data_IF_163481538919
#
_entry.id   IF_163481538919
#
_cell.length_a   1.000
_cell.length_b   1.000
_cell.length_c   1.000
_cell.angle_alpha   90.00
_cell.angle_beta   90.00
_cell.angle_gamma   90.00
#
_symmetry.space_group_name_H-M   'P 1'
#
loop_
_entity.id
_entity.type
_entity.pdbx_description
1 polymer ?
#
# COMPACT_ATOMS: atom_id res chain seq x y z
N UNK A 1 -5.59 -0.60 12.27
CA UNK A 1 -5.11 -1.90 12.35
C UNK A 1 -4.49 -2.39 13.15
N UNK A 2 -4.96 -3.71 14.15
CA UNK A 2 -3.31 -3.81 15.42
C UNK A 2 -2.85 -5.06 15.13
N UNK A 3 -3.32 -6.08 13.92
CA UNK A 3 -3.24 -7.45 13.69
C UNK A 3 -1.66 -6.85 12.72
N UNK A 4 -1.29 -6.11 12.50
CA UNK A 4 0.01 -5.85 11.54
C UNK A 4 1.24 -5.80 12.72
N UNK A 5 1.11 -5.09 13.72
CA UNK A 5 2.09 -4.65 15.29
C UNK A 5 1.84 -5.93 15.95
N UNK A 6 1.16 -6.77 15.54
CA UNK A 6 0.90 -8.17 16.24
C UNK A 6 1.49 -9.15 15.81
N UNK A 7 1.72 -8.82 14.59
CA UNK A 7 2.44 -10.10 13.76
C UNK A 7 4.11 -9.74 13.27
N UNK A 8 4.55 -8.53 14.10
CA UNK A 8 5.62 -7.85 13.73
C UNK A 8 6.41 -8.26 15.40
N UNK A 9 6.53 -9.35 15.82
CA UNK A 9 7.00 -9.52 17.34
C UNK A 9 8.24 -8.88 17.59
N UNK A 10 9.22 -9.30 16.59
CA UNK A 10 10.42 -8.80 16.19
C UNK A 10 10.81 -7.05 16.20
N UNK A 11 9.76 -6.82 15.78
CA UNK A 11 9.60 -4.81 15.55
C UNK A 11 10.67 -4.54 14.22
N UNK A 12 10.67 -5.41 13.16
CA UNK A 12 12.11 -5.28 12.42
C UNK A 12 11.27 -5.48 10.97
N UNK A 13 10.15 -5.51 11.27
CA UNK A 13 8.91 -5.22 9.78
C UNK A 13 8.88 -3.76 9.62
N UNK A 14 7.96 -3.71 8.24
CA UNK A 14 7.88 -2.50 7.75
C UNK A 14 7.00 -1.88 8.71
N UNK A 15 6.67 -0.35 9.11
CA UNK A 15 5.55 0.34 10.11
C UNK A 15 6.37 1.63 10.26
N UNK A 16 4.78 2.16 10.26
CA UNK A 16 5.41 3.84 10.26
C UNK A 16 4.95 3.96 11.84
N UNK A 17 6.10 5.08 12.73
CA UNK A 17 5.98 5.36 14.08
C UNK A 17 7.50 4.65 14.84
N UNK A 18 7.02 4.63 15.90
CA UNK A 18 7.86 4.00 17.50
C UNK A 18 7.59 2.76 16.97
N UNK A 19 8.78 1.90 17.22
CA UNK A 19 8.79 0.47 17.71
C UNK A 19 7.69 0.09 18.69
N UNK A 20 7.55 0.79 19.96
CA UNK A 20 6.45 0.46 20.69
C UNK A 20 4.65 1.03 20.60
N UNK A 21 5.14 1.56 19.40
CA UNK A 21 3.35 1.65 19.12
C UNK A 21 3.63 2.42 17.13
N UNK A 22 3.52 0.97 16.57
CA UNK A 22 3.19 1.43 15.27
C UNK A 22 2.69 0.95 14.62
N UNK A 23 2.39 2.08 13.36
CA UNK A 23 1.20 1.56 12.50
C UNK A 23 1.65 0.92 11.43
N UNK A 24 1.56 -0.77 10.97
CA UNK A 24 1.12 -1.48 9.65
C UNK A 24 1.75 -0.78 8.67
N UNK A 25 2.43 -1.37 7.96
CA UNK A 25 2.95 -0.44 6.51
C UNK A 25 1.51 -0.18 5.44
N UNK A 26 0.66 -0.83 5.33
CA UNK A 26 -0.37 -0.80 4.56
C UNK A 26 -1.23 0.12 5.43
N UNK A 27 -1.73 0.06 6.07
CA UNK A 27 -2.47 1.08 7.21
C UNK A 27 -1.85 2.36 7.13
N UNK A 28 -0.98 2.42 7.13
CA UNK A 28 -0.34 4.09 6.80
C UNK A 28 -0.16 4.87 5.57
N UNK A 29 -0.91 4.22 4.88
CA UNK A 29 -0.93 4.94 3.67
C UNK A 29 -2.48 4.90 3.30
N UNK A 30 -3.03 4.75 4.07
CA UNK A 30 -4.59 4.87 3.54
C UNK A 30 -4.68 5.57 2.26
N UNK A 31 -5.66 4.83 1.33
CA UNK A 31 -6.03 5.73 -0.22
C UNK A 31 -5.22 6.32 -0.89
N UNK A 32 -4.00 5.64 -0.84
CA UNK A 32 -2.56 5.96 -1.83
C UNK A 32 -2.52 4.44 -2.97
N UNK A 33 -2.90 4.82 -4.04
CA UNK A 33 -2.69 3.51 -4.57
C UNK A 33 -2.04 3.78 -6.21
N UNK A 34 -1.60 4.85 -6.20
CA UNK A 34 -1.07 5.44 -6.93
C UNK A 34 -0.16 6.45 -7.14
N UNK A 35 0.75 6.97 -8.13
CA UNK A 35 1.13 8.48 -8.31
C UNK A 35 0.42 9.76 -8.01
N UNK A 36 0.23 10.43 -7.26
CA UNK A 36 -0.27 11.49 -7.16
C UNK A 36 -1.54 11.40 -6.67
N UNK A 37 -1.96 10.35 -5.43
CA UNK A 37 -2.93 10.05 -5.02
C UNK A 37 -3.30 11.13 -3.84
N UNK A 38 -4.41 12.04 -3.73
CA UNK A 38 -5.16 12.26 -2.44
C UNK A 38 -6.47 12.26 -1.63
N UNK A 39 -6.92 12.52 -0.73
CA UNK A 39 -7.91 12.15 -0.25
C UNK A 39 -9.62 12.28 -1.39
N UNK A 40 -9.38 11.56 -2.00
CA UNK A 40 -10.75 11.34 -3.22
C UNK A 40 -10.26 10.95 -4.94
N UNK A 41 -9.24 10.72 -4.93
CA UNK A 41 -8.42 10.25 -5.68
C UNK A 41 -7.35 9.33 -5.31
N UNK A 42 -7.41 8.37 -6.11
CA UNK A 42 -6.38 7.02 -5.84
C UNK A 42 -5.31 7.20 -6.78
N UNK A 43 -4.99 7.97 -7.47
CA UNK A 43 -3.51 8.56 -8.36
C UNK A 43 -3.82 7.97 -9.67
N UNK A 44 -2.58 8.00 -10.26
CA UNK A 44 -2.68 7.24 -11.77
C UNK A 44 -2.40 5.78 -11.36
N UNK A 45 -3.12 5.47 -11.79
CA UNK A 45 -3.40 3.35 -11.90
C UNK A 45 -3.66 3.12 -13.37
N UNK A 46 -3.05 2.16 -13.87
CA UNK A 46 -3.59 1.48 -14.69
C UNK A 46 -4.85 0.93 -15.35
N UNK A 47 -5.37 0.73 -16.20
CA UNK A 47 -7.16 0.23 -16.72
C UNK A 47 -6.86 -0.88 -17.47
N UNK A 48 -7.85 -1.96 -17.24
CA UNK A 48 -8.38 -2.92 -17.95
C UNK A 48 -8.51 -3.07 -18.83
N UNK A 49 -8.49 -3.16 -19.99
CA UNK A 49 -8.92 -2.68 -21.25
C UNK A 49 -10.20 -3.72 -21.59
N UNK A 50 -10.27 -4.82 -21.19
CA UNK A 50 -11.84 -5.76 -21.15
C UNK A 50 -12.78 -5.26 -20.41
N UNK A 51 -12.27 -4.75 -19.03
CA UNK A 51 -13.42 -4.69 -17.85
C UNK A 51 -13.83 -2.64 -17.70
N UNK A 52 -12.64 -1.93 -18.08
CA UNK A 52 -12.63 -0.75 -17.57
C UNK A 52 -12.11 -0.77 -16.41
N UNK A 53 -11.85 -1.62 -15.71
CA UNK A 53 -11.47 -1.83 -13.99
C UNK A 53 -9.49 -1.17 -13.52
N UNK A 54 -9.46 -0.38 -12.99
CA UNK A 54 -8.86 0.49 -12.53
C UNK A 54 -7.55 -0.87 -11.78
N UNK A 55 -6.39 -0.86 -11.94
CA UNK A 55 -5.43 -1.55 -11.06
C UNK A 55 -3.74 -1.42 -11.24
N UNK A 56 -3.29 -1.76 -10.37
CA UNK A 56 -1.78 -1.21 -9.95
C UNK A 56 -0.71 -2.37 -10.05
N UNK A 57 -1.22 -3.93 -9.60
CA UNK A 57 -0.53 -4.99 -9.64
C UNK A 57 -0.98 -6.50 -10.37
N UNK A 58 0.22 -6.62 -10.83
CA UNK A 58 0.51 -7.73 -11.61
C UNK A 58 0.23 -9.34 -10.54
N UNK A 59 -1.17 -10.27 -10.29
CA UNK A 59 -0.94 -11.38 -9.50
C UNK A 59 -0.44 -12.62 -10.42
N UNK A 60 -0.46 -13.68 -9.91
CA UNK A 60 -0.24 -14.73 -10.80
C UNK A 60 -1.45 -15.24 -11.37
N UNK A 61 -1.23 -16.32 -12.60
CA UNK A 61 -2.38 -15.97 -13.31
C UNK A 61 -3.07 -15.19 -14.12
N UNK A 62 -2.46 -13.94 -14.40
CA UNK A 62 -2.76 -12.63 -14.92
C UNK A 62 -3.87 -12.13 -14.62
N UNK A 63 -3.98 -12.70 -13.07
CA UNK A 63 -5.07 -11.69 -12.09
C UNK A 63 -4.41 -10.05 -11.84
N UNK A 64 -5.66 -9.26 -12.02
CA UNK A 64 -4.98 -7.94 -11.47
C UNK A 64 -5.43 -7.61 -10.64
N UNK A 65 -4.88 -6.68 -9.79
CA UNK A 65 -5.36 -6.38 -8.49
C UNK A 65 -5.30 -4.44 -7.94
N UNK A 66 -6.20 -3.93 -7.00
CA UNK A 66 -6.01 -2.70 -6.71
C UNK A 66 -5.31 -3.30 -5.46
N UNK A 67 -4.06 -2.81 -5.26
CA UNK A 67 -3.52 -3.05 -3.66
C UNK A 67 -3.23 -1.24 -3.08
N UNK A 68 -3.62 -1.07 -1.50
CA UNK A 68 -3.06 -0.07 -1.05
C UNK A 68 -0.92 0.55 -1.38
N UNK A 69 -0.70 1.41 -0.90
CA UNK A 69 0.76 1.66 -1.02
C UNK A 69 1.34 1.26 0.40
N UNK A 70 2.83 0.79 0.28
CA UNK A 70 2.99 0.23 1.66
C UNK A 70 4.23 1.72 1.99
N UNK A 71 4.08 1.53 3.21
CA UNK A 71 4.99 2.36 4.09
C UNK A 71 6.22 2.21 3.81
N UNK A 72 7.59 2.94 3.07
CA UNK A 72 8.47 2.82 3.02
C UNK A 72 9.73 3.84 4.13
N UNK A 73 9.97 3.04 5.03
CA UNK A 73 11.28 3.53 6.30
C UNK A 73 11.83 4.88 5.47
N UNK A 74 12.49 4.30 4.37
CA UNK A 74 13.89 4.73 3.98
C UNK A 74 13.69 5.85 3.32
N UNK A 75 12.35 5.74 2.80
CA UNK A 75 12.06 7.50 2.32
C UNK A 75 11.15 7.89 3.23
N UNK A 76 10.40 7.70 4.25
CA UNK A 76 9.21 8.00 5.22
C UNK A 76 8.14 8.23 4.60
N UNK A 77 7.69 7.50 2.72
CA UNK A 77 6.91 8.02 2.21
C UNK A 77 6.33 6.69 1.76
N UNK A 78 4.84 6.37 1.34
CA UNK A 78 4.08 5.53 0.81
C UNK A 78 4.24 5.21 -0.17
N UNK A 79 5.12 4.36 -0.81
CA UNK A 79 5.67 3.68 -2.52
C UNK A 79 4.25 2.49 -2.75
N UNK A 80 4.04 3.37 -3.89
CA UNK A 80 3.20 2.68 -4.79
C UNK A 80 3.92 1.66 -5.90
N UNK A 81 2.91 0.36 -6.55
CA UNK A 81 3.34 -0.32 -7.19
C UNK A 81 4.08 0.69 -8.96
N UNK A 82 3.28 1.14 -9.40
CA UNK A 82 2.86 1.79 -10.41
C UNK A 82 3.10 3.56 -10.44
#
# INVERSE_FOLDING_TARGET
MVAGALTNPCGDGFYQGEREAPLEAATACPGVYGKGAYPGNAGQLLVDGATGASYNAHGAHGRKYLLPALFDPATSACSTLV
#
